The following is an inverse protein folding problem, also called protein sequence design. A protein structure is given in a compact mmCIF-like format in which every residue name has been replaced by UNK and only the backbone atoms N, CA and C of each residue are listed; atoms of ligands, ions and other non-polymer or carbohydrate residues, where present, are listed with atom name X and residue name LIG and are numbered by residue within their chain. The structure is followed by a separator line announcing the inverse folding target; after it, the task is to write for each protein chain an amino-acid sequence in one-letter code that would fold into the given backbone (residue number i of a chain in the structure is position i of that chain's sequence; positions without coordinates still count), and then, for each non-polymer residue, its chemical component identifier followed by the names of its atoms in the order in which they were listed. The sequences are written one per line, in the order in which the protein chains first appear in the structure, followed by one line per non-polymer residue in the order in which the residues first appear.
data_IF_263749887287
#
_entry.id   IF_263749887287
#
_cell.length_a   1.000
_cell.length_b   1.000
_cell.length_c   1.000
_cell.angle_alpha   90.00
_cell.angle_beta   90.00
_cell.angle_gamma   90.00
#
_symmetry.space_group_name_H-M   'P 1'
#
loop_
_entity.id
_entity.type
_entity.pdbx_description
1 polymer ?
#
# COMPACT_ATOMS: atom_id res chain seq x y z
N UNK A 1 -0.94 -13.64 -7.50
CA UNK A 1 -0.07 -13.09 -6.70
C UNK A 1 0.43 -11.42 -7.28
N UNK A 2 -0.23 -10.57 -6.99
CA UNK A 2 0.12 -9.43 -7.70
C UNK A 2 1.30 -8.86 -7.07
N UNK A 3 2.02 -8.07 -6.71
CA UNK A 3 3.63 -7.37 -6.04
C UNK A 3 3.60 -6.12 -6.78
N UNK A 4 3.38 -5.28 -5.97
CA UNK A 4 4.21 -3.94 -5.83
C UNK A 4 5.54 -3.12 -5.63
N UNK A 5 5.86 -2.77 -6.26
CA UNK A 5 7.39 -1.81 -6.02
C UNK A 5 7.31 -0.55 -5.93
N UNK A 6 7.11 0.56 -4.80
CA UNK A 6 7.15 1.61 -5.09
C UNK A 6 8.66 2.61 -4.92
N UNK A 7 9.04 3.23 -5.38
CA UNK A 7 10.43 3.75 -5.12
C UNK A 7 11.39 3.59 -6.20
N UNK A 8 12.51 4.39 -6.36
CA UNK A 8 13.97 3.89 -7.03
C UNK A 8 14.04 3.88 -8.44
N UNK A 9 12.92 4.65 -8.89
CA UNK A 9 12.17 5.15 -9.94
C UNK A 9 13.06 6.70 -10.84
N UNK A 10 13.36 7.34 -9.68
CA UNK A 10 13.94 8.90 -9.89
C UNK A 10 15.04 9.09 -11.03
N UNK A 11 15.85 10.18 -11.01
CA UNK A 11 16.31 10.62 -12.11
C UNK A 11 18.41 10.40 -11.55
N UNK A 12 18.03 9.70 -10.15
CA UNK A 12 19.25 9.85 -9.26
C UNK A 12 20.17 8.13 -9.43
N UNK A 13 21.41 7.85 -9.28
CA UNK A 13 22.29 6.97 -9.12
C UNK A 13 21.73 5.82 -8.57
N UNK A 14 21.44 6.19 -7.31
CA UNK A 14 21.02 5.10 -6.68
C UNK A 14 19.27 4.90 -6.76
N UNK A 15 18.73 5.34 -7.95
CA UNK A 15 17.33 5.03 -8.35
C UNK A 15 17.83 3.69 -9.49
N UNK A 16 17.55 2.51 -8.28
CA UNK A 16 18.04 1.22 -9.32
C UNK A 16 17.12 0.22 -9.72
N UNK A 17 15.49 0.82 -9.43
CA UNK A 17 14.48 -0.49 -10.11
C UNK A 17 14.40 -0.92 -10.63
N UNK A 18 14.41 -0.03 -11.48
CA UNK A 18 13.99 -0.66 -13.28
C UNK A 18 15.78 -1.78 -13.45
N UNK A 19 16.40 -1.59 -13.28
CA UNK A 19 18.31 -2.26 -13.21
C UNK A 19 17.75 -3.36 -12.43
N UNK A 20 17.55 -3.18 -11.50
CA UNK A 20 17.91 -4.37 -10.29
C UNK A 20 16.21 -5.27 -10.97
N UNK A 21 15.06 -4.83 -11.32
CA UNK A 21 14.28 -5.92 -11.96
C UNK A 21 14.58 -6.32 -13.61
N UNK A 22 14.92 -5.46 -14.22
CA UNK A 22 15.45 -6.12 -15.62
C UNK A 22 16.44 -7.48 -15.33
N UNK A 23 17.55 -7.09 -14.73
CA UNK A 23 18.49 -8.08 -14.33
C UNK A 23 17.70 -8.99 -14.07
N UNK A 24 16.66 -9.20 -12.76
CA UNK A 24 16.52 -10.43 -12.18
C UNK A 24 15.34 -11.38 -13.41
N UNK A 25 15.28 -10.10 -14.14
CA UNK A 25 14.00 -10.83 -15.39
C UNK A 25 14.97 -11.18 -16.79
N UNK A 26 15.76 -11.22 -16.88
CA UNK A 26 16.68 -11.21 -18.22
C UNK A 26 16.53 -10.44 -18.50
N UNK A 27 15.93 -9.20 -18.95
CA UNK A 27 15.31 -8.27 -19.76
C UNK A 27 16.37 -7.02 -19.90
N UNK A 28 16.05 -5.94 -21.26
CA UNK A 28 16.64 -4.57 -21.77
C UNK A 28 16.03 -3.68 -21.20
N UNK A 29 17.07 -2.84 -20.66
CA UNK A 29 16.20 -1.35 -20.49
C UNK A 29 16.88 -0.70 -21.80
N UNK A 30 14.95 0.01 -21.98
CA UNK A 30 14.59 0.07 -23.32
C UNK A 30 14.26 1.35 -23.03
N UNK A 31 14.55 2.68 -23.92
CA UNK A 31 13.75 4.07 -24.20
C UNK A 31 12.51 3.71 -24.54
N UNK A 32 11.36 4.54 -23.14
CA UNK A 32 10.47 4.18 -24.16
C UNK A 32 9.67 5.24 -24.69
N UNK A 33 9.63 5.14 -26.14
CA UNK A 33 9.26 6.10 -26.96
C UNK A 33 8.18 7.18 -26.57
N UNK A 34 7.05 6.85 -26.25
CA UNK A 34 5.57 7.72 -25.96
C UNK A 34 6.09 8.25 -24.28
N UNK A 35 6.76 7.30 -23.52
CA UNK A 35 7.10 8.02 -22.33
C UNK A 35 7.91 9.05 -22.27
N UNK A 36 8.94 9.61 -23.57
CA UNK A 36 9.52 10.62 -23.87
C UNK A 36 8.67 11.75 -24.46
N UNK A 37 7.62 11.68 -25.42
CA UNK A 37 7.01 12.38 -26.00
C UNK A 37 6.18 13.28 -24.71
N UNK A 38 5.49 12.26 -23.98
CA UNK A 38 4.28 12.76 -22.78
C UNK A 38 5.53 13.59 -21.90
N UNK A 39 6.45 13.08 -21.61
CA UNK A 39 7.61 14.09 -20.78
C UNK A 39 7.94 15.27 -21.06
N UNK A 40 8.11 15.39 -22.65
CA UNK A 40 8.07 16.67 -23.12
C UNK A 40 6.93 17.23 -23.22
N UNK A 41 5.76 16.83 -23.28
CA UNK A 41 4.90 17.42 -23.48
C UNK A 41 4.20 18.13 -21.42
N UNK A 42 4.23 16.95 -20.50
CA UNK A 42 4.06 17.69 -19.33
C UNK A 42 4.56 17.66 -18.54
N UNK A 43 6.13 17.20 -18.15
CA UNK A 43 6.57 17.59 -17.38
C UNK A 43 6.70 19.36 -16.97
N UNK A 44 6.95 19.66 -15.86
CA UNK A 44 7.03 20.92 -15.77
C UNK A 44 8.20 21.51 -15.29
N UNK A 45 8.94 22.49 -15.94
CA UNK A 45 10.47 22.97 -15.73
C UNK A 45 10.85 23.11 -14.77
N UNK A 46 11.71 22.67 -14.10
CA UNK A 46 12.13 22.86 -12.59
C UNK A 46 12.93 24.44 -12.35
N UNK A 47 12.12 25.17 -11.29
CA UNK A 47 12.65 26.65 -11.10
C UNK A 47 14.10 27.16 -11.38
N UNK A 48 15.00 25.50 -10.51
CA UNK A 48 16.08 25.77 -10.68
C UNK A 48 17.04 25.85 -11.98
N UNK A 49 16.15 24.81 -13.23
CA UNK A 49 16.69 24.68 -14.25
C UNK A 49 15.67 25.31 -15.33
N UNK A 50 15.17 26.81 -15.68
CA UNK A 50 14.87 27.51 -16.37
C UNK A 50 15.20 27.67 -18.18
N UNK A 51 16.42 26.92 -18.25
CA UNK A 51 16.77 26.96 -19.84
C UNK A 51 16.93 25.39 -20.04
N UNK A 52 16.32 24.34 -19.34
CA UNK A 52 16.59 22.90 -19.78
C UNK A 52 16.19 22.65 -20.97
N UNK A 53 16.63 21.84 -22.09
CA UNK A 53 16.01 21.65 -23.47
C UNK A 53 16.38 20.47 -24.08
N UNK A 54 15.34 19.45 -24.36
CA UNK A 54 15.08 18.01 -24.95
C UNK A 54 16.25 17.96 -25.93
N UNK A 55 16.66 18.76 -26.94
CA UNK A 55 17.12 18.63 -27.89
C UNK A 55 18.87 18.89 -27.89
N UNK A 56 18.90 19.31 -26.76
CA UNK A 56 20.70 19.44 -26.07
C UNK A 56 21.23 18.71 -25.16
N UNK A 57 21.96 17.84 -25.30
CA UNK A 57 22.95 17.16 -24.44
C UNK A 57 23.25 17.90 -23.20
N UNK A 58 22.56 17.14 -22.52
CA UNK A 58 23.14 17.41 -20.53
C UNK A 58 23.03 16.26 -20.32
N UNK A 59 23.60 16.60 -18.36
CA UNK A 59 23.45 15.55 -17.27
C UNK A 59 21.71 15.53 -16.90
N UNK A 60 21.16 16.84 -17.01
CA UNK A 60 20.10 16.40 -16.76
C UNK A 60 18.76 16.05 -17.88
N UNK A 61 19.53 16.07 -18.98
CA UNK A 61 18.15 15.25 -19.85
C UNK A 61 18.87 13.81 -19.66
N UNK A 62 19.96 13.10 -19.50
CA UNK A 62 20.67 12.18 -19.41
C UNK A 62 19.58 11.41 -18.09
N UNK A 63 19.88 12.19 -17.13
CA UNK A 63 19.01 11.60 -15.45
C UNK A 63 17.40 11.73 -15.80
N UNK A 64 16.64 12.53 -16.86
CA UNK A 64 15.73 12.26 -17.30
C UNK A 64 15.41 10.78 -18.13
N UNK A 65 16.00 10.39 -19.09
CA UNK A 65 16.26 10.07 -19.84
C UNK A 65 16.10 8.49 -19.47
N UNK A 66 16.60 8.20 -17.82
CA UNK A 66 17.29 7.02 -17.07
C UNK A 66 15.52 6.74 -16.74
N UNK A 67 14.67 7.51 -16.18
CA UNK A 67 13.35 7.55 -15.68
C UNK A 67 12.67 6.76 -17.20
N UNK A 68 12.85 6.81 -18.14
CA UNK A 68 11.86 6.21 -18.88
C UNK A 68 12.59 5.34 -19.72
N UNK A 69 14.08 4.67 -19.55
CA UNK A 69 14.54 3.44 -19.80
C UNK A 69 13.80 2.67 -18.96
N UNK A 70 12.78 1.65 -19.50
CA UNK A 70 12.14 0.78 -18.73
C UNK A 70 12.50 -0.89 -19.24
N UNK A 71 12.47 -1.73 -18.25
CA UNK A 71 12.60 -3.27 -18.73
C UNK A 71 11.64 -3.46 -19.23
N UNK A 72 11.48 -3.73 -20.81
CA UNK A 72 10.73 -4.36 -21.91
C UNK A 72 11.14 -5.92 -21.78
N UNK A 73 10.02 -6.57 -22.34
CA UNK A 73 10.13 -7.62 -22.55
C UNK A 73 9.80 -7.78 -23.90
N UNK A 74 10.39 -8.00 -25.27
CA UNK A 74 10.05 -8.10 -26.64
C UNK A 74 9.41 -8.92 -27.23
N UNK A 75 9.08 -9.96 -26.17
CA UNK A 75 8.23 -10.92 -26.77
C UNK A 75 6.49 -11.04 -26.14
N UNK A 76 6.27 -9.47 -25.57
CA UNK A 76 5.18 -9.45 -25.06
C UNK A 76 4.63 -7.88 -25.65
N UNK A 77 2.68 -7.77 -25.82
CA UNK A 77 3.15 -6.15 -26.56
C UNK A 77 2.99 -4.75 -25.47
N UNK A 78 3.35 -3.72 -25.87
CA UNK A 78 4.24 -2.74 -24.95
C UNK A 78 2.85 -2.07 -24.32
N UNK A 79 1.69 -2.82 -24.61
CA UNK A 79 0.54 -1.58 -24.05
C UNK A 79 0.22 -2.56 -22.62
N UNK A 80 0.48 -4.00 -22.33
CA UNK A 80 0.32 -4.78 -21.58
C UNK A 80 1.50 -4.68 -20.94
N UNK A 81 2.55 -3.97 -20.96
CA UNK A 81 3.95 -3.80 -19.98
C UNK A 81 3.59 -2.42 -19.52
N UNK A 82 3.27 -0.90 -20.46
CA UNK A 82 3.92 -0.14 -19.83
C UNK A 82 2.16 0.92 -19.79
N UNK A 83 1.90 1.32 -18.50
CA UNK A 83 0.47 1.65 -18.56
C UNK A 83 0.36 3.10 -17.95
N UNK A 84 -0.16 3.82 -19.12
CA UNK A 84 -0.59 4.88 -18.82
C UNK A 84 -2.00 5.34 -18.39
N UNK A 85 -1.98 5.39 -17.06
CA UNK A 85 -3.68 5.42 -16.61
C UNK A 85 -4.50 6.36 -16.54
N UNK A 86 -3.48 7.72 -16.62
CA UNK A 86 -3.82 8.97 -16.41
C UNK A 86 -3.45 9.79 -17.30
N UNK A 87 -4.34 10.62 -18.39
CA UNK A 87 -3.66 11.48 -19.32
C UNK A 87 -2.67 12.55 -18.80
N UNK A 88 -3.06 13.65 -17.94
CA UNK A 88 -2.11 14.07 -17.43
C UNK A 88 -1.21 13.83 -16.68
N UNK A 89 -0.50 12.84 -16.32
CA UNK A 89 1.09 12.63 -16.26
C UNK A 89 1.60 11.57 -17.47
N UNK A 90 2.74 12.10 -17.47
CA UNK A 90 4.25 11.10 -18.16
C UNK A 90 4.01 10.06 -17.49
N UNK A 91 4.36 10.08 -16.37
CA UNK A 91 4.63 9.07 -15.78
C UNK A 91 3.82 7.55 -15.64
N UNK A 92 4.36 6.09 -16.29
CA UNK A 92 3.56 5.44 -16.74
C UNK A 92 3.80 4.41 -15.40
N UNK A 93 2.99 3.25 -15.42
CA UNK A 93 3.11 2.07 -14.41
C UNK A 93 3.63 1.12 -15.44
N UNK A 94 4.69 0.75 -14.61
CA UNK A 94 5.86 -0.22 -15.99
C UNK A 94 5.44 -1.94 -14.87
N UNK A 95 4.71 -2.75 -15.77
CA UNK A 95 4.59 -4.34 -15.98
C UNK A 95 5.33 -5.07 -16.18
N UNK A 96 6.05 -5.42 -15.70
CA UNK A 96 7.27 -6.63 -15.73
C UNK A 96 6.68 -8.20 -15.59
N UNK A 97 6.58 -9.12 -16.38
CA UNK A 97 6.35 -10.17 -16.00
C UNK A 97 4.69 -10.19 -15.83
N UNK A 98 4.25 -9.78 -16.46
CA UNK A 98 2.14 -9.84 -16.29
C UNK A 98 1.83 -9.18 -15.09
N UNK A 99 2.66 -9.26 -13.72
CA UNK A 99 2.44 -9.24 -12.65
C UNK A 99 2.98 -8.48 -11.56
N UNK A 100 4.25 -7.98 -12.25
CA UNK A 100 4.67 -6.68 -11.06
C UNK A 100 4.57 -5.41 -11.75
N UNK A 101 3.97 -4.94 -10.64
CA UNK A 101 3.90 -3.61 -11.20
C UNK A 101 4.59 -2.41 -10.44
N UNK A 102 5.41 -1.89 -11.17
CA UNK A 102 6.34 -0.40 -10.24
C UNK A 102 5.57 0.72 -10.66
N UNK A 103 5.99 1.32 -9.41
CA UNK A 103 5.04 2.76 -9.30
C UNK A 103 6.22 3.57 -8.72
N UNK A 104 5.94 4.97 -8.93
CA UNK A 104 6.35 6.07 -8.45
C UNK A 104 6.44 6.12 -6.56
N UNK A 105 7.54 6.57 -6.12
CA UNK A 105 7.70 6.84 -4.50
C UNK A 105 7.28 8.05 -3.93
N UNK A 106 6.90 8.95 -4.81
CA UNK A 106 5.97 10.38 -4.90
C UNK A 106 4.51 9.94 -4.33
N UNK A 107 3.80 9.84 -2.99
CA UNK A 107 3.14 9.72 -2.31
C UNK A 107 1.65 9.58 -3.03
N UNK A 108 1.78 11.13 -3.64
CA UNK A 108 0.59 11.49 -4.45
C UNK A 108 0.88 11.12 -5.70
N UNK A 109 1.82 11.16 -6.28
CA UNK A 109 1.16 10.36 -7.89
C UNK A 109 1.36 8.83 -7.74
N UNK A 110 1.79 8.05 -6.70
CA UNK A 110 1.36 7.02 -6.43
C UNK A 110 -0.19 6.71 -6.24
N UNK A 111 -0.43 7.57 -4.96
CA UNK A 111 -1.98 6.98 -4.96
C UNK A 111 -3.11 7.51 -6.49
N UNK A 112 -2.61 8.55 -7.25
CA UNK A 112 -2.75 8.73 -8.50
C UNK A 112 -3.19 7.61 -9.60
N UNK A 113 -1.77 7.01 -9.40
CA UNK A 113 -1.64 6.20 -10.70
C UNK A 113 -2.33 4.46 -10.27
N UNK A 114 -2.04 4.28 -8.79
CA UNK A 114 -3.09 3.55 -8.18
C UNK A 114 -4.90 3.84 -8.29
N UNK A 115 -5.03 4.90 -8.25
CA UNK A 115 -6.66 4.98 -8.56
C UNK A 115 -6.71 4.61 -10.26
N UNK A 116 -6.24 4.98 -11.45
CA UNK A 116 -6.31 4.69 -12.10
C UNK A 116 -5.86 3.18 -12.57
N UNK A 117 -5.47 2.93 -12.09
CA UNK A 117 -5.24 0.82 -11.87
C UNK A 117 -6.20 0.65 -11.76
N UNK A 118 -6.87 0.66 -10.91
CA UNK A 118 -8.00 0.23 -10.18
C UNK A 118 -8.87 -0.85 -11.47
N UNK A 119 -9.67 -0.01 -12.01
CA UNK A 119 -10.60 -1.10 -13.34
C UNK A 119 -9.90 -2.01 -13.60
N UNK A 120 -8.77 -2.31 -13.58
CA UNK A 120 -7.99 -3.37 -14.45
C UNK A 120 -7.30 -4.29 -13.21
N UNK A 121 -7.21 -3.88 -11.85
CA UNK A 121 -6.71 -4.60 -10.65
C UNK A 121 -8.28 -4.98 -9.99
N UNK A 122 -8.68 -4.66 -9.81
CA UNK A 122 -9.94 -4.65 -8.77
C UNK A 122 -10.44 -5.96 -9.12
N UNK A 123 -11.11 -6.31 -10.77
CA UNK A 123 -11.60 -7.86 -11.14
C UNK A 123 -10.59 -8.81 -10.88
N UNK A 124 -8.87 -8.48 -10.45
CA UNK A 124 -8.17 -9.50 -10.15
C UNK A 124 -8.25 -9.58 -8.61
N UNK A 125 -8.90 -9.18 -7.77
CA UNK A 125 -8.77 -9.33 -6.33
C UNK A 125 -9.22 -10.20 -5.99
N UNK A 126 -9.33 -11.45 -5.31
CA UNK A 126 -9.95 -11.82 -4.24
C UNK A 126 -10.77 -11.38 -3.83
N UNK A 127 -11.46 -10.32 -3.43
CA UNK A 127 -12.41 -9.11 -2.64
C UNK A 127 -12.52 -7.80 -3.39
N UNK A 128 -13.28 -7.34 -4.95
CA UNK A 128 -13.36 -6.73 -5.12
C UNK A 128 -13.63 -5.51 -4.47
N UNK A 129 -14.70 -5.21 -3.62
CA UNK A 129 -15.46 -4.98 -2.96
C UNK A 129 -14.35 -4.26 -1.61
N UNK A 130 -13.73 -4.67 -1.09
CA UNK A 130 -12.53 -4.59 0.16
C UNK A 130 -13.93 -5.04 1.50
N UNK A 131 -14.75 -5.66 1.18
CA UNK A 131 -15.47 -5.86 2.10
C UNK A 131 -15.62 -7.29 2.95
N UNK A 132 -14.64 -8.61 2.62
CA UNK A 132 -14.60 -9.58 2.65
C UNK A 132 -13.28 -9.66 4.18
N UNK A 133 -13.44 -8.34 5.10
CA UNK A 133 -12.60 -8.52 6.27
C UNK A 133 -13.05 -7.58 7.08
N UNK A 134 -14.12 -8.12 7.93
CA UNK A 134 -14.48 -7.50 9.08
C UNK A 134 -13.64 -7.05 10.52
N UNK A 135 -13.23 -6.37 11.15
CA UNK A 135 -12.64 -5.83 11.67
C UNK A 135 -13.74 -5.28 13.21
N UNK A 136 -13.68 -6.19 14.43
CA UNK A 136 -14.38 -5.99 15.60
C UNK A 136 -13.03 -5.34 17.01
N UNK A 137 -13.16 -4.18 17.41
CA UNK A 137 -12.27 -3.89 18.63
C UNK A 137 -13.41 -3.37 19.45
N UNK A 138 -12.64 -4.31 20.77
CA UNK A 138 -13.28 -4.21 22.42
C UNK A 138 -12.01 -3.74 23.24
N UNK A 139 -12.40 -2.76 23.63
CA UNK A 139 -11.62 -1.67 24.86
C UNK A 139 -12.20 -2.31 26.48
N UNK A 140 -10.73 -2.97 26.82
CA UNK A 140 -10.41 -3.72 27.71
C UNK A 140 -10.24 -2.98 29.00
N UNK A 141 -10.40 -3.00 30.15
CA UNK A 141 -10.07 -2.01 31.31
C UNK A 141 -8.92 -3.58 31.85
N UNK A 142 -9.63 -4.75 31.44
CA UNK A 142 -8.27 -5.58 32.13
C UNK A 142 -6.41 -5.34 31.56
N UNK A 143 -5.62 -5.76 32.11
CA UNK A 143 -4.30 -5.45 31.53
C UNK A 143 -3.98 -7.42 31.17
N UNK A 144 -3.05 -7.01 29.92
CA UNK A 144 -2.80 -7.74 29.15
C UNK A 144 -2.41 -9.44 29.73
N UNK A 145 -2.06 -9.60 30.79
CA UNK A 145 -1.85 -10.84 31.42
C UNK A 145 -3.15 -11.54 32.29
N UNK A 146 -4.09 -10.79 32.09
CA UNK A 146 -5.15 -11.32 32.98
C UNK A 146 -6.31 -11.91 31.66
N UNK A 147 -5.89 -11.41 30.44
CA UNK A 147 -6.55 -11.30 29.57
C UNK A 147 -5.96 -12.72 27.99
N UNK A 148 -4.88 -12.47 28.77
CA UNK A 148 -4.32 -13.65 27.82
C UNK A 148 -4.36 -14.87 27.77
N UNK A 149 -5.19 -15.67 28.61
CA UNK A 149 -5.02 -16.86 29.05
C UNK A 149 -6.44 -17.41 27.74
N UNK A 150 -7.43 -16.70 28.11
CA UNK A 150 -8.75 -16.60 27.48
C UNK A 150 -8.37 -16.37 25.90
N UNK A 151 -7.69 -15.19 25.58
CA UNK A 151 -7.21 -14.95 24.24
C UNK A 151 -6.76 -16.05 23.56
N UNK A 152 -6.05 -16.69 23.81
CA UNK A 152 -5.68 -18.01 23.48
C UNK A 152 -6.21 -18.87 23.37
N UNK A 153 -7.05 -19.48 23.99
CA UNK A 153 -8.22 -20.19 23.73
C UNK A 153 -9.45 -20.01 23.31
N UNK A 154 -9.69 -18.87 22.47
CA UNK A 154 -10.54 -17.93 22.00
C UNK A 154 -9.63 -18.15 20.48
N UNK A 155 -8.78 -17.59 20.43
CA UNK A 155 -8.08 -17.66 19.24
C UNK A 155 -7.83 -18.93 18.58
N UNK A 156 -7.79 -20.16 19.55
CA UNK A 156 -8.22 -21.83 19.33
C UNK A 156 -9.16 -22.04 18.41
N UNK A 157 -10.11 -21.56 19.26
CA UNK A 157 -12.00 -21.35 18.82
C UNK A 157 -12.27 -21.34 17.54
N UNK A 158 -11.45 -20.09 17.03
CA UNK A 158 -11.97 -19.06 16.19
C UNK A 158 -10.93 -19.47 14.97
N UNK A 159 -9.73 -19.54 14.98
CA UNK A 159 -8.79 -20.11 14.01
C UNK A 159 -9.11 -21.05 12.89
N UNK A 160 -9.78 -22.12 12.86
CA UNK A 160 -10.96 -23.08 11.97
C UNK A 160 -11.76 -22.36 11.30
N UNK A 161 -12.23 -21.03 12.05
CA UNK A 161 -13.28 -20.17 10.82
C UNK A 161 -12.68 -18.94 10.45
N UNK A 162 -11.25 -18.96 10.67
CA UNK A 162 -10.28 -17.73 9.66
C UNK A 162 -10.57 -16.82 10.13
N UNK A 163 -11.34 -16.56 11.70
CA UNK A 163 -10.63 -15.25 12.67
C UNK A 163 -9.52 -15.30 13.68
N UNK A 164 -8.73 -13.87 13.00
CA UNK A 164 -7.56 -13.72 14.34
C UNK A 164 -7.63 -12.98 15.49
N UNK A 165 -7.36 -13.60 16.32
CA UNK A 165 -7.33 -12.51 17.55
C UNK A 165 -6.21 -12.03 17.69
N UNK A 166 -6.12 -10.72 18.41
CA UNK A 166 -4.98 -9.52 18.68
C UNK A 166 -5.43 -9.22 20.16
N UNK A 167 -4.43 -8.73 21.17
CA UNK A 167 -4.36 -7.88 22.15
C UNK A 167 -3.59 -6.92 21.58
N UNK A 168 -3.82 -5.58 21.81
CA UNK A 168 -2.29 -4.11 22.11
C UNK A 168 -2.66 -4.03 23.01
N UNK A 169 -1.52 -4.01 23.79
CA UNK A 169 -1.15 -3.02 24.95
C UNK A 169 -1.39 -1.88 24.65
N UNK A 170 -2.20 -0.34 25.01
CA UNK A 170 -1.89 0.75 24.92
C UNK A 170 -0.56 1.30 25.64
N UNK A 171 0.84 1.70 25.35
CA UNK A 171 1.26 2.14 26.38
C UNK A 171 1.25 3.60 27.23
N UNK A 172 1.28 3.72 28.11
CA UNK A 172 0.87 5.12 29.17
C UNK A 172 -1.08 5.40 29.30
N UNK A 173 -1.70 4.13 28.58
CA UNK A 173 -3.30 4.23 28.85
C UNK A 173 -3.77 3.18 29.93
N UNK A 174 -4.71 3.87 30.23
CA UNK A 174 -6.01 2.34 31.75
C UNK A 174 -6.06 1.07 30.66
N UNK A 175 -6.12 1.48 29.39
CA UNK A 175 -7.63 0.40 28.93
C UNK A 175 -6.53 -0.05 27.48
N UNK A 176 -6.56 -1.33 27.10
CA UNK A 176 -5.99 -2.12 26.23
C UNK A 176 -7.23 -2.86 24.97
N UNK A 177 -6.71 -2.68 23.61
CA UNK A 177 -7.40 -3.12 22.99
C UNK A 177 -7.48 -4.81 22.45
N UNK A 178 -8.19 -5.42 22.27
CA UNK A 178 -8.95 -6.60 21.54
C UNK A 178 -9.41 -6.83 20.31
N UNK A 179 -8.77 -6.98 19.45
CA UNK A 179 -9.14 -7.05 18.35
C UNK A 179 -9.23 -8.49 17.26
N UNK A 180 -10.62 -8.25 16.65
CA UNK A 180 -11.08 -9.52 15.83
C UNK A 180 -11.51 -9.61 14.54
N UNK A 181 -10.27 -10.37 13.99
CA UNK A 181 -10.05 -9.74 12.21
C UNK A 181 -10.63 -11.42 11.51
N UNK A 182 -11.89 -11.14 10.92
CA UNK A 182 -12.90 -12.57 10.07
C UNK A 182 -13.22 -12.02 8.84
N UNK A 183 -13.99 -12.86 7.91
CA UNK A 183 -14.41 -12.99 7.06
C UNK A 183 -15.88 -12.88 6.71
N UNK A 184 -16.09 -13.31 7.88
CA UNK A 184 -17.72 -13.52 8.61
C UNK A 184 -18.07 -12.77 9.32
N UNK A 185 -18.53 -11.89 9.15
CA UNK A 185 -19.50 -10.82 10.16
C UNK A 185 -20.63 -11.26 10.41
N UNK A 186 -21.45 -12.19 10.40
CA UNK A 186 -22.08 -12.48 11.61
C UNK A 186 -21.46 -13.52 12.65
N UNK A 187 -21.02 -14.15 12.27
CA UNK A 187 -19.84 -15.04 13.08
C UNK A 187 -18.80 -13.92 13.84
N UNK A 188 -18.35 -13.00 13.84
CA UNK A 188 -17.48 -12.27 14.65
C UNK A 188 -18.56 -11.30 15.41
N UNK A 189 -19.66 -11.17 15.30
CA UNK A 189 -20.74 -10.41 15.83
C UNK A 189 -21.35 -11.55 17.28
N UNK A 190 -21.27 -12.73 16.60
CA UNK A 190 -21.90 -13.61 17.79
C UNK A 190 -21.12 -13.79 19.14
N UNK A 191 -19.54 -13.61 18.57
CA UNK A 191 -18.03 -13.48 19.48
C UNK A 191 -18.54 -12.36 20.62
N UNK A 192 -19.32 -10.76 20.09
CA UNK A 192 -19.06 -9.66 20.73
C UNK A 192 -19.40 -9.91 22.55
N UNK A 193 -20.45 -10.84 22.47
CA UNK A 193 -21.18 -10.74 23.80
C UNK A 193 -19.93 -11.48 24.59
N UNK A 194 -19.73 -13.03 24.21
CA UNK A 194 -18.64 -13.70 25.08
C UNK A 194 -17.66 -12.93 25.48
N UNK A 195 -17.42 -11.98 24.35
CA UNK A 195 -15.40 -11.32 24.83
C UNK A 195 -15.51 -10.51 25.40
N UNK A 196 -16.82 -9.34 25.57
CA UNK A 196 -17.38 -8.07 26.34
C UNK A 196 -17.16 -8.83 27.83
N UNK A 197 -18.23 -10.00 27.54
CA UNK A 197 -17.92 -10.67 29.26
C UNK A 197 -17.01 -10.82 29.82
N UNK A 198 -16.25 -11.71 28.92
CA UNK A 198 -14.87 -12.38 29.35
C UNK A 198 -13.69 -11.11 29.67
N UNK A 199 -13.45 -10.15 29.21
CA UNK A 199 -12.78 -9.23 29.09
C UNK A 199 -12.88 -7.78 29.89
N UNK A 200 -14.03 -8.15 30.36
CA UNK A 200 -15.10 -6.62 31.03
C UNK A 200 -14.85 -5.43 30.49
N UNK A 201 -14.73 -5.71 29.04
CA UNK A 201 -14.78 -4.65 27.91
C UNK A 201 -16.28 -4.19 27.47
N UNK A 202 -15.55 -3.07 26.03
CA UNK A 202 -16.99 -3.55 25.40
C UNK A 202 -16.96 -2.58 23.89
N UNK A 203 -17.38 -3.03 23.48
CA UNK A 203 -17.30 -2.51 21.70
C UNK A 203 -17.38 -0.96 21.24
N UNK A 204 -16.14 -0.80 20.53
CA UNK A 204 -15.79 0.84 20.20
C UNK A 204 -15.10 0.64 18.84
N UNK A 205 -15.54 1.56 18.41
CA UNK A 205 -15.12 2.08 16.55
C UNK A 205 -13.84 2.80 16.31
N UNK A 206 -13.06 2.89 17.53
CA UNK A 206 -12.47 3.35 17.79
C UNK A 206 -11.74 3.47 18.70
N UNK A 207 -10.22 3.43 18.55
CA UNK A 207 -9.10 2.27 20.03
C UNK A 207 -9.53 3.44 21.05
N UNK A 208 -9.65 4.75 21.42
CA UNK A 208 -9.35 6.14 21.80
C UNK A 208 -10.73 6.58 22.23
N UNK A 209 -12.04 5.76 21.74
CA UNK A 209 -13.58 5.98 22.04
C UNK A 209 -13.72 6.08 23.86
N UNK A 210 -12.82 5.14 24.50
CA UNK A 210 -12.87 5.29 26.00
C UNK A 210 -11.78 5.53 26.52
N UNK A 211 -11.01 6.09 26.07
CA UNK A 211 -10.09 7.19 26.88
C UNK A 211 -10.84 8.18 27.45
N UNK A 212 -10.42 8.71 29.06
CA UNK A 212 -10.59 9.58 29.13
C UNK A 212 -9.95 10.96 28.69
N UNK A 213 -10.53 11.82 28.75
CA UNK A 213 -9.45 12.87 27.91
C UNK A 213 -8.45 13.24 28.75
N UNK A 214 -7.28 13.31 28.16
CA UNK A 214 -5.96 13.54 28.77
C UNK A 214 -6.03 14.36 30.05
N UNK A 215 -6.63 14.74 31.36
CA UNK A 215 -6.64 15.21 32.21
C UNK A 215 -5.89 16.47 32.17
N UNK A 216 -5.61 17.45 31.63
CA UNK A 216 -4.63 19.00 31.98
C UNK A 216 -4.39 19.12 33.21
N UNK A 217 -3.62 18.16 34.01
CA UNK A 217 -2.82 18.36 35.63
C UNK A 217 -2.56 17.32 35.82
N UNK A 218 -1.10 16.92 34.86
CA UNK A 218 0.04 16.96 35.88
C UNK A 218 1.18 17.87 35.63
N UNK A 219 1.35 19.24 36.80
CA UNK A 219 2.72 19.91 36.92
C UNK A 219 3.45 19.37 36.94
#
# INVERSE_FOLDING_TARGET
MLTGSSGGIGPTHDDITYRSIAKAFGLKLVEHQEALERMKKLSKPHPSQPNFSYDVPSPALEAKKRMIRLPIDTSRDDKDQVLFVDESLWVPITVVNGNIHILPGVPRLFEKLLEGLKPGLVPRLTDPEGKGVYRILISTPMAESAVATYLTELAGKVEPKGVKVGSYPRWGRKRNSVTLVGRDEEYLLSLVEEVENNVQGKRVEREDEMDESDDPDEG
#
